data_IF_502617717573
#
_entry.id   IF_502617717573
#
_cell.length_a   1.000
_cell.length_b   1.000
_cell.length_c   1.000
_cell.angle_alpha   90.00
_cell.angle_beta   90.00
_cell.angle_gamma   90.00
#
_symmetry.space_group_name_H-M   'P 1'
#
loop_
_entity.id
_entity.type
_entity.pdbx_description
1 polymer ?
#
# COMPACT_ATOMS: atom_id res chain seq x y z
N UNK A 1 -10.94 0.03 19.15
CA UNK A 1 -11.03 -0.32 17.42
C UNK A 1 -12.15 -1.12 17.66
N UNK A 2 -12.23 -2.07 18.54
CA UNK A 2 -13.10 -3.33 18.33
C UNK A 2 -14.99 -3.25 18.57
N UNK A 3 -14.69 -2.60 19.69
CA UNK A 3 -15.49 -2.15 20.44
C UNK A 3 -16.41 -1.11 19.10
N UNK A 4 -16.05 -0.11 18.64
CA UNK A 4 -16.21 0.72 17.46
C UNK A 4 -16.87 0.30 16.54
N UNK A 5 -16.10 -1.12 16.08
CA UNK A 5 -15.97 -2.09 15.00
C UNK A 5 -17.47 -2.14 14.70
N UNK A 6 -17.96 -3.06 15.79
CA UNK A 6 -18.88 -3.51 15.68
C UNK A 6 -20.04 -2.92 16.47
N UNK A 7 -19.97 -1.65 17.21
CA UNK A 7 -21.14 -0.98 17.49
C UNK A 7 -21.03 0.07 16.54
N UNK A 8 -20.62 1.06 15.80
CA UNK A 8 -21.03 1.69 14.43
C UNK A 8 -20.60 1.45 13.28
N UNK A 9 -20.06 0.28 12.67
CA UNK A 9 -19.68 -0.46 11.79
C UNK A 9 -20.45 -1.87 11.21
N UNK A 10 -21.46 -2.15 12.16
CA UNK A 10 -21.91 -3.17 12.46
C UNK A 10 -21.71 -4.51 11.69
N UNK A 11 -20.40 -4.69 12.15
CA UNK A 11 -19.32 -5.58 12.28
C UNK A 11 -19.73 -6.48 13.21
N UNK A 12 -20.07 -8.19 12.30
CA UNK A 12 -20.32 -9.66 13.26
C UNK A 12 -19.19 -9.65 14.49
N UNK A 13 -20.00 -9.61 15.43
CA UNK A 13 -19.09 -10.21 17.02
C UNK A 13 -17.78 -11.10 16.95
N UNK A 14 -18.54 -11.98 15.98
CA UNK A 14 -17.71 -13.24 15.45
C UNK A 14 -16.61 -12.80 14.29
N UNK A 15 -16.46 -11.89 13.66
CA UNK A 15 -15.16 -11.19 12.73
C UNK A 15 -14.62 -10.07 13.86
N UNK A 16 -13.17 -10.83 13.44
CA UNK A 16 -12.08 -9.95 14.04
C UNK A 16 -11.96 -8.84 12.85
N UNK A 17 -12.17 -7.49 13.09
CA UNK A 17 -12.37 -6.28 12.33
C UNK A 17 -10.76 -6.25 11.58
N UNK A 18 -9.99 -6.37 12.95
CA UNK A 18 -8.14 -6.15 12.16
C UNK A 18 -7.55 -7.30 11.39
N UNK A 19 -8.28 -8.25 11.88
CA UNK A 19 -7.85 -9.63 11.00
C UNK A 19 -8.45 -9.56 9.52
N UNK A 20 -9.08 -8.98 9.63
CA UNK A 20 -10.16 -9.04 8.05
C UNK A 20 -9.19 -8.14 7.29
N UNK A 21 -8.71 -6.71 7.21
CA UNK A 21 -8.22 -5.60 6.84
C UNK A 21 -6.41 -6.60 6.71
N UNK A 22 -5.87 -7.12 7.33
CA UNK A 22 -4.67 -7.72 7.83
C UNK A 22 -3.85 -8.24 6.10
N UNK A 23 -5.38 -8.50 5.58
CA UNK A 23 -5.44 -9.50 4.18
C UNK A 23 -5.63 -8.31 2.87
N UNK A 24 -6.16 -7.20 3.13
CA UNK A 24 -6.15 -6.38 2.46
C UNK A 24 -4.79 -5.63 1.63
N UNK A 25 -4.36 -6.12 0.28
CA UNK A 25 -3.31 -5.63 -0.48
C UNK A 25 -3.43 -4.00 0.02
N UNK A 26 -2.63 -3.33 1.19
CA UNK A 26 -2.01 -2.58 1.05
C UNK A 26 -1.64 -1.82 -0.54
N UNK A 27 -2.29 -1.14 -0.87
CA UNK A 27 -1.58 -0.47 -2.23
C UNK A 27 -0.21 0.00 -1.78
N UNK A 28 0.89 -0.31 -2.08
CA UNK A 28 2.23 -0.81 -1.77
C UNK A 28 2.51 0.61 -2.15
N UNK A 29 3.39 1.40 -1.93
CA UNK A 29 3.90 2.37 -3.33
C UNK A 29 5.04 1.68 -3.63
N UNK A 30 5.19 1.34 -4.60
CA UNK A 30 6.46 0.40 -5.46
C UNK A 30 7.74 1.35 -5.70
N UNK A 31 8.24 -0.02 -4.82
CA UNK A 31 10.30 0.97 -4.73
C UNK A 31 10.73 1.04 -5.94
N UNK A 32 9.95 1.10 -7.33
CA UNK A 32 10.90 2.03 -8.46
C UNK A 32 9.19 2.43 -9.24
N UNK A 33 9.41 3.45 -9.56
CA UNK A 33 7.88 4.19 -10.22
C UNK A 33 8.41 4.94 -11.44
N UNK A 34 7.17 4.29 -12.74
CA UNK A 34 7.82 4.68 -14.07
C UNK A 34 7.14 6.32 -13.33
N UNK A 35 7.41 7.19 -14.27
CA UNK A 35 6.76 8.59 -14.25
C UNK A 35 6.82 9.07 -15.67
N UNK A 36 6.16 10.36 -15.36
CA UNK A 36 6.13 11.36 -16.97
C UNK A 36 7.84 11.92 -17.61
N UNK A 37 8.38 12.02 -15.87
CA UNK A 37 10.07 12.67 -16.14
C UNK A 37 10.91 11.38 -15.71
N UNK A 38 10.72 10.31 -15.83
CA UNK A 38 11.79 8.82 -15.98
C UNK A 38 11.15 7.90 -14.39
N UNK A 39 12.21 6.98 -14.52
CA UNK A 39 12.35 5.97 -14.02
C UNK A 39 12.62 7.22 -12.39
N UNK A 40 11.92 6.58 -11.39
CA UNK A 40 11.73 6.94 -9.80
C UNK A 40 12.61 6.09 -9.02
N UNK A 41 12.92 6.12 -8.12
CA UNK A 41 13.23 5.77 -6.80
C UNK A 41 12.41 5.63 -5.95
N UNK A 42 11.64 5.14 -4.96
CA UNK A 42 10.78 6.08 -4.43
C UNK A 42 11.60 6.03 -2.98
N UNK A 43 12.23 4.78 -2.45
CA UNK A 43 12.90 5.03 -1.26
C UNK A 43 13.80 5.89 -1.48
N UNK A 44 14.67 6.87 -2.14
CA UNK A 44 15.35 7.26 -2.69
C UNK A 44 14.94 8.87 -2.29
N UNK A 45 13.76 9.14 -3.43
CA UNK A 45 13.41 9.92 -3.92
C UNK A 45 14.70 10.57 -4.77
N UNK A 46 14.59 9.89 -5.46
CA UNK A 46 15.58 10.23 -6.88
C UNK A 46 15.14 9.44 -8.41
N UNK A 47 15.77 9.83 -9.31
CA UNK A 47 15.89 9.67 -10.50
C UNK A 47 16.97 8.88 -11.09
N UNK A 48 16.23 7.40 -11.43
CA UNK A 48 17.55 6.31 -11.54
C UNK A 48 17.92 6.97 -13.54
N UNK A 49 18.84 6.98 -13.34
CA UNK A 49 19.85 6.97 -14.76
C UNK A 49 19.32 5.54 -15.41
N UNK A 50 18.87 5.80 -16.62
CA UNK A 50 18.46 4.54 -17.42
C UNK A 50 19.70 4.52 -18.64
N UNK A 51 20.46 3.51 -18.53
CA UNK A 51 21.54 3.12 -19.26
C UNK A 51 21.25 2.24 -20.36
N UNK A 52 20.91 2.37 -21.54
CA UNK A 52 20.47 1.71 -22.66
C UNK A 52 22.08 1.27 -23.47
N UNK A 53 22.17 -0.18 -23.36
CA UNK A 53 23.34 -0.83 -24.33
C UNK A 53 22.93 -1.68 -25.38
N UNK A 54 23.42 -1.50 -26.87
CA UNK A 54 23.38 -1.92 -27.66
C UNK A 54 23.50 -3.64 -27.87
#
# INVERSE_FOLDING_TARGET
MDAFAHSKLQIPTKINPVMTLSFMPLSVIPELKITDMGLVDVNNFKFVPLEYKD
#
